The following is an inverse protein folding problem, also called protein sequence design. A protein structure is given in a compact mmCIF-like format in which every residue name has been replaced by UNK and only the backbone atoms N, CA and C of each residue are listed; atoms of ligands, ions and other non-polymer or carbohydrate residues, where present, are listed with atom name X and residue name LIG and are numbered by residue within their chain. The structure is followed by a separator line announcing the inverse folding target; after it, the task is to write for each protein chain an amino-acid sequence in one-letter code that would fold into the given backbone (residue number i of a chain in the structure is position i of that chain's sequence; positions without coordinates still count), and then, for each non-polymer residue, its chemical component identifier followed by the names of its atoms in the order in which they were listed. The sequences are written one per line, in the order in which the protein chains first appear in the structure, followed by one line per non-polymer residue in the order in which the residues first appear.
data_IF_790851032908
#
_entry.id   IF_790851032908
#
_cell.length_a   1.000
_cell.length_b   1.000
_cell.length_c   1.000
_cell.angle_alpha   90.00
_cell.angle_beta   90.00
_cell.angle_gamma   90.00
#
_symmetry.space_group_name_H-M   'P 1'
#
loop_
_entity.id
_entity.type
_entity.pdbx_description
1 polymer ?
#
# COMPACT_ATOMS: atom_id res chain seq x y z
N UNK A 1 25.10 8.62 -6.67
CA UNK A 1 24.97 7.90 -5.68
C UNK A 1 23.96 6.48 -5.80
N UNK A 2 24.79 5.49 -5.81
CA UNK A 2 24.64 3.93 -6.84
C UNK A 2 25.23 2.88 -6.35
N UNK A 3 25.03 2.77 -4.87
CA UNK A 3 25.84 1.71 -4.02
C UNK A 3 24.58 0.89 -2.79
N UNK A 4 24.04 2.04 -3.25
CA UNK A 4 22.57 0.78 -2.50
C UNK A 4 21.48 0.14 -2.90
N UNK A 5 21.73 0.30 -4.21
CA UNK A 5 20.59 -0.03 -5.17
C UNK A 5 20.89 -1.37 -5.55
N UNK A 6 21.72 -1.78 -5.57
CA UNK A 6 22.85 -3.41 -6.08
C UNK A 6 23.26 -3.90 -5.22
N UNK A 7 22.81 -3.97 -4.26
CA UNK A 7 23.19 -4.97 -3.06
C UNK A 7 21.59 -5.37 -2.52
N UNK A 8 20.48 -4.64 -3.45
CA UNK A 8 19.11 -5.17 -2.88
C UNK A 8 18.61 -6.40 -3.46
N UNK A 9 19.22 -6.41 -4.88
CA UNK A 9 18.82 -7.85 -5.52
C UNK A 9 19.34 -9.30 -5.54
N UNK A 10 19.67 -9.53 -4.42
CA UNK A 10 20.06 -11.15 -3.62
C UNK A 10 19.17 -11.19 -2.62
N UNK A 11 17.88 -10.67 -2.27
CA UNK A 11 17.38 -10.70 -1.30
C UNK A 11 15.69 -11.12 -1.79
N UNK A 12 15.57 -12.19 -1.21
CA UNK A 12 13.65 -12.64 -1.39
C UNK A 12 12.92 -11.48 -1.17
N UNK A 13 12.09 -11.36 -1.95
CA UNK A 13 11.20 -10.24 -1.76
C UNK A 13 10.40 -9.74 -0.64
N UNK A 14 10.00 -10.90 0.41
CA UNK A 14 10.15 -11.38 1.07
C UNK A 14 10.94 -10.22 1.95
N UNK A 15 11.99 -10.54 2.00
CA UNK A 15 12.57 -9.70 3.11
C UNK A 15 13.00 -8.48 2.73
N UNK A 16 12.55 -7.92 1.27
CA UNK A 16 12.91 -6.20 0.86
C UNK A 16 11.47 -5.87 1.01
N UNK A 17 10.32 -6.74 1.03
CA UNK A 17 9.40 -5.87 1.94
C UNK A 17 9.60 -5.63 3.26
N UNK A 18 10.22 -6.19 4.28
CA UNK A 18 10.18 -5.89 5.70
C UNK A 18 11.54 -4.83 6.02
N UNK A 19 12.61 -5.06 4.97
CA UNK A 19 13.35 -4.01 5.06
C UNK A 19 12.53 -2.69 4.76
N UNK A 20 12.17 -2.71 3.46
CA UNK A 20 11.13 -1.33 3.18
C UNK A 20 9.75 -0.86 4.32
N UNK A 21 9.18 -1.63 5.13
CA UNK A 21 8.57 -1.45 6.17
C UNK A 21 9.64 -0.69 7.53
N UNK A 22 10.51 -1.32 7.99
CA UNK A 22 11.44 -0.98 8.78
C UNK A 22 11.77 0.61 8.38
N UNK A 23 12.46 0.70 7.07
CA UNK A 23 13.24 1.75 6.65
C UNK A 23 12.18 3.48 6.75
N UNK A 24 10.88 2.72 6.53
CA UNK A 24 9.39 3.72 7.00
C UNK A 24 9.49 3.89 8.25
N UNK A 25 9.52 2.99 8.80
CA UNK A 25 9.67 3.53 10.74
C UNK A 25 10.45 4.37 10.95
N UNK A 26 11.99 4.25 10.35
CA UNK A 26 12.83 5.01 10.90
C UNK A 26 12.63 6.48 10.70
N UNK A 27 12.28 6.95 9.28
CA UNK A 27 11.60 8.43 9.09
C UNK A 27 10.43 8.77 9.78
N UNK A 28 9.42 7.89 10.83
CA UNK A 28 8.86 8.24 10.94
C UNK A 28 9.43 9.74 12.01
N UNK A 29 8.35 10.39 12.78
CA UNK A 29 8.40 11.50 14.11
C UNK A 29 8.46 10.46 15.11
N UNK A 30 9.07 10.97 16.71
CA UNK A 30 9.39 10.33 17.67
C UNK A 30 7.44 9.78 18.13
N UNK A 31 6.62 10.97 17.95
CA UNK A 31 5.00 10.80 18.16
C UNK A 31 4.42 9.34 17.35
N UNK A 32 4.82 10.35 15.88
CA UNK A 32 4.66 8.92 14.85
C UNK A 32 4.76 7.61 14.85
N UNK A 33 6.44 7.36 15.37
CA UNK A 33 6.32 5.88 15.20
C UNK A 33 5.90 5.65 16.24
N UNK A 34 5.82 6.35 17.48
CA UNK A 34 4.59 5.66 18.90
C UNK A 34 3.21 5.26 18.00
N UNK A 35 2.75 6.02 17.62
CA UNK A 35 1.28 5.94 17.26
C UNK A 35 1.47 4.32 16.02
N UNK A 36 2.85 4.56 15.25
CA UNK A 36 2.43 3.51 14.34
C UNK A 36 2.50 2.02 14.95
N UNK A 37 3.82 2.16 15.87
CA UNK A 37 3.83 0.70 16.57
C UNK A 37 2.71 0.71 17.49
N UNK A 38 1.89 0.93 17.83
CA UNK A 38 0.83 0.83 18.58
C UNK A 38 -0.28 0.48 17.87
N UNK A 39 -0.45 0.94 17.04
CA UNK A 39 -1.60 0.82 15.28
C UNK A 39 -0.71 -0.41 14.68
N UNK A 40 -0.09 -0.92 14.62
CA UNK A 40 0.91 -2.21 14.17
C UNK A 40 0.59 -3.27 14.88
N UNK A 41 0.74 -3.04 16.27
CA UNK A 41 0.16 -4.43 17.13
C UNK A 41 -1.30 -4.98 17.18
N UNK A 42 -2.34 -3.95 17.02
CA UNK A 42 -3.62 -4.01 16.95
C UNK A 42 -4.27 -4.92 16.31
N UNK A 43 -3.71 -4.90 14.60
CA UNK A 43 -4.27 -6.24 13.91
C UNK A 43 -3.61 -7.70 14.52
N UNK A 44 -2.66 -7.95 15.19
CA UNK A 44 -2.59 -9.06 15.59
C UNK A 44 -3.28 -9.85 16.21
N UNK A 45 -4.33 -9.03 16.81
CA UNK A 45 -4.97 -9.42 17.68
C UNK A 45 -6.82 -9.54 16.99
N UNK A 46 -6.80 -8.31 16.00
CA UNK A 46 -7.84 -8.35 14.79
C UNK A 46 -7.69 -7.67 13.64
N UNK A 47 -7.76 -8.95 12.97
CA UNK A 47 -7.21 -8.16 11.77
C UNK A 47 -8.20 -6.86 10.92
N UNK A 48 -7.44 -6.37 10.27
CA UNK A 48 -8.41 -5.54 9.88
C UNK A 48 -9.48 -6.03 8.77
N UNK A 49 -11.08 -5.54 9.18
CA UNK A 49 -11.90 -5.80 8.24
C UNK A 49 -12.23 -4.93 6.91
N UNK A 50 -13.51 -5.41 6.05
CA UNK A 50 -13.81 -4.60 5.27
C UNK A 50 -14.46 -3.32 5.99
N UNK A 51 -14.93 -3.24 7.19
CA UNK A 51 -15.60 -2.29 7.65
C UNK A 51 -14.66 -1.16 7.85
N UNK A 52 -13.66 -1.54 8.01
CA UNK A 52 -12.06 -0.66 8.29
C UNK A 52 -11.70 -0.14 7.27
N UNK A 53 -11.86 -0.68 6.28
CA UNK A 53 -11.93 0.18 4.79
C UNK A 53 -12.68 1.26 4.29
N UNK A 54 -14.25 1.18 4.77
CA UNK A 54 -15.34 1.80 4.56
C UNK A 54 -15.18 2.60 5.59
N UNK A 55 -14.22 2.72 6.53
CA UNK A 55 -14.80 3.39 7.92
C UNK A 55 -13.74 4.63 7.29
N UNK A 56 -12.37 4.04 7.05
CA UNK A 56 -11.33 5.25 6.30
C UNK A 56 -11.66 6.24 5.03
N UNK A 57 -12.48 5.14 4.17
CA UNK A 57 -13.09 5.78 2.99
C UNK A 57 -13.72 6.94 3.62
N UNK A 58 -14.52 6.81 4.47
CA UNK A 58 -15.59 7.32 5.32
C UNK A 58 -14.88 8.96 5.51
N UNK A 59 -13.89 8.31 6.46
CA UNK A 59 -12.86 9.43 7.79
C UNK A 59 -12.40 10.70 6.36
N UNK A 60 -11.18 9.70 5.11
CA UNK A 60 -11.38 11.06 4.17
C UNK A 60 -12.00 11.82 3.62
N UNK A 61 -13.07 11.01 3.17
CA UNK A 61 -14.31 11.89 2.37
C UNK A 61 -15.21 12.91 3.51
N UNK A 62 -14.54 12.81 4.82
CA UNK A 62 -15.13 14.22 5.72
C UNK A 62 -14.15 14.87 5.89
N UNK A 63 -13.02 14.60 5.60
CA UNK A 63 -12.05 15.35 5.59
C UNK A 63 -11.61 16.33 4.89
N UNK A 64 -11.99 15.99 3.43
CA UNK A 64 -11.93 16.68 2.11
C UNK A 64 -13.10 17.11 1.94
N UNK A 65 -14.21 16.60 2.49
CA UNK A 65 -15.59 16.93 1.65
C UNK A 65 -16.15 18.45 2.33
N UNK A 66 -15.32 19.28 2.53
CA UNK A 66 -15.62 20.47 2.98
C UNK A 66 -16.04 21.85 1.42
N UNK A 67 -15.90 20.79 0.57
CA UNK A 67 -16.56 21.36 -0.65
C UNK A 67 -16.64 20.62 -1.88
N UNK A 68 -17.79 19.54 -1.31
CA UNK A 68 -18.63 18.43 -2.10
C UNK A 68 -18.14 17.10 -3.38
N UNK A 69 -16.89 17.36 -2.75
CA UNK A 69 -16.10 16.01 -3.46
C UNK A 69 -16.05 14.73 -2.60
N UNK A 70 -16.66 13.80 -3.16
CA UNK A 70 -16.41 12.97 -2.56
C UNK A 70 -15.04 11.73 -3.23
N UNK A 71 -13.78 11.63 -2.98
CA UNK A 71 -12.74 10.89 -3.52
C UNK A 71 -13.03 9.31 -2.64
N UNK A 72 -13.67 8.75 -2.22
CA UNK A 72 -13.96 7.60 -1.22
C UNK A 72 -13.95 6.78 -2.41
N UNK A 73 -15.06 6.69 -3.53
CA UNK A 73 -15.67 5.54 -4.68
C UNK A 73 -14.09 5.49 -5.11
N UNK A 74 -12.90 6.29 -5.03
CA UNK A 74 -11.68 6.03 -5.91
C UNK A 74 -10.75 5.30 -5.80
N UNK A 75 -10.53 5.46 -3.82
CA UNK A 75 -9.89 5.13 -2.82
C UNK A 75 -10.21 3.82 -2.23
N UNK A 76 -11.54 3.27 -2.78
CA UNK A 76 -12.61 2.07 -1.80
C UNK A 76 -11.65 0.45 -2.40
N UNK A 77 -11.34 0.62 -3.72
CA UNK A 77 -10.86 -0.87 -4.17
C UNK A 77 -9.30 -1.45 -3.83
N UNK A 78 -8.49 0.01 -4.03
CA UNK A 78 -7.00 0.01 -3.36
C UNK A 78 -7.43 -0.40 -1.89
N UNK A 79 -8.04 0.70 -0.88
CA UNK A 79 -8.05 0.01 0.38
C UNK A 79 -8.17 -1.39 1.04
N UNK A 80 -9.44 -1.53 -0.05
CA UNK A 80 -9.76 -3.67 0.33
C UNK A 80 -8.70 -4.19 0.19
N UNK A 81 -7.88 -3.79 -0.95
CA UNK A 81 -6.53 -4.80 -1.33
C UNK A 81 -5.53 -4.57 -0.34
N UNK A 82 -5.34 -3.49 0.07
CA UNK A 82 -4.42 -3.51 1.65
C UNK A 82 -4.72 -3.86 2.74
N UNK A 83 -6.35 -4.05 2.93
CA UNK A 83 -6.78 -4.40 3.68
C UNK A 83 -6.52 -6.26 3.96
N UNK A 84 -7.26 -6.52 2.52
CA UNK A 84 -6.95 -8.04 2.62
C UNK A 84 -5.95 -8.50 2.46
N UNK A 85 -4.94 -7.72 2.24
CA UNK A 85 -3.18 -8.02 2.05
C UNK A 85 -3.15 -8.59 3.87
N UNK A 86 -2.99 -7.57 4.54
CA UNK A 86 -3.18 -7.00 5.43
C UNK A 86 -3.59 -8.14 6.77
N UNK A 87 -4.80 -8.76 6.23
CA UNK A 87 -5.60 -9.96 6.85
C UNK A 87 -5.20 -11.41 6.41
N UNK A 88 -4.72 -11.38 5.47
CA UNK A 88 -4.11 -12.93 4.97
C UNK A 88 -2.83 -12.73 4.92
N UNK A 89 -2.02 -11.96 5.65
CA UNK A 89 -0.29 -12.04 5.79
C UNK A 89 -0.12 -13.46 6.22
N UNK A 90 -0.41 -13.59 7.71
CA UNK A 90 -0.29 -15.22 8.03
C UNK A 90 -0.17 -15.91 7.06
N UNK A 91 -0.62 -16.09 6.17
CA UNK A 91 -0.89 -17.36 5.05
C UNK A 91 -0.44 -17.20 3.64
N UNK A 92 -0.27 -15.83 3.47
CA UNK A 92 0.75 -14.84 2.11
C UNK A 92 2.04 -15.09 2.62
N UNK A 93 2.46 -14.59 3.55
CA UNK A 93 4.27 -14.56 4.13
C UNK A 93 4.14 -15.10 5.08
N UNK A 94 3.50 -15.77 5.63
CA UNK A 94 3.76 -16.81 6.48
C UNK A 94 4.44 -16.53 8.25
N UNK A 95 4.31 -17.01 9.52
CA UNK A 95 4.75 -16.54 10.58
C UNK A 95 4.61 -15.96 11.11
N UNK A 96 6.45 -15.35 11.65
CA UNK A 96 6.49 -13.62 12.21
C UNK A 96 6.38 -12.40 11.03
N UNK A 97 6.11 -12.87 9.92
CA UNK A 97 5.82 -11.68 8.95
C UNK A 97 4.47 -11.15 8.72
N UNK A 98 3.74 -11.74 9.60
CA UNK A 98 2.24 -10.80 9.35
C UNK A 98 2.32 -9.68 10.42
N UNK A 99 3.57 -9.27 11.17
CA UNK A 99 3.95 -7.82 11.27
C UNK A 99 4.12 -6.99 10.30
N UNK A 100 4.54 -7.48 9.09
CA UNK A 100 4.59 -6.72 7.86
C UNK A 100 3.39 -6.56 7.21
N UNK A 101 2.45 -7.49 7.04
CA UNK A 101 1.27 -7.28 6.01
C UNK A 101 0.27 -6.45 7.01
N UNK A 102 0.32 -6.89 8.33
CA UNK A 102 -0.51 -5.56 9.54
C UNK A 102 0.47 -4.05 9.51
N UNK A 103 1.46 -3.81 9.23
CA UNK A 103 2.21 -2.79 9.20
C UNK A 103 1.55 -2.38 7.67
N UNK A 104 1.46 -2.67 6.91
CA UNK A 104 0.99 -2.04 5.39
C UNK A 104 -0.47 -1.63 5.70
N UNK A 105 -1.11 -2.26 6.57
CA UNK A 105 -2.68 -1.18 6.56
C UNK A 105 -2.32 0.19 7.62
N UNK A 106 -1.54 -0.08 8.62
CA UNK A 106 -1.65 1.05 9.45
C UNK A 106 -0.86 2.18 8.74
N UNK A 107 0.36 1.81 7.46
CA UNK A 107 0.94 2.56 6.67
C UNK A 107 0.26 3.28 5.65
N UNK A 108 -0.49 2.83 5.38
CA UNK A 108 -1.91 3.29 4.16
C UNK A 108 -2.72 3.80 4.54
N UNK A 109 -2.99 4.00 6.36
CA UNK A 109 -3.83 4.68 6.60
C UNK A 109 -3.20 6.24 7.26
N UNK A 110 -2.02 5.84 7.84
CA UNK A 110 -1.44 7.08 8.59
C UNK A 110 -1.11 7.96 7.35
N UNK A 111 -0.38 7.24 6.06
CA UNK A 111 0.00 8.53 4.84
C UNK A 111 -1.45 9.17 4.49
N UNK A 112 -2.31 8.20 4.82
CA UNK A 112 -3.40 9.08 3.74
C UNK A 112 -4.36 10.03 4.31
N UNK A 113 -4.25 10.11 5.80
CA UNK A 113 -4.41 10.38 6.89
C UNK A 113 -4.06 11.97 7.18
N UNK A 114 -2.59 11.49 6.73
CA UNK A 114 -1.26 12.92 6.62
C UNK A 114 -1.73 13.54 5.65
N UNK A 115 -1.95 13.07 4.14
CA UNK A 115 -2.56 13.67 3.36
C UNK A 115 -4.04 14.52 2.99
N UNK A 116 -4.79 14.39 4.29
CA UNK A 116 -6.28 15.28 4.03
C UNK A 116 -6.17 16.41 3.86
N UNK A 117 -4.69 16.83 4.89
CA UNK A 117 -4.80 18.37 4.60
C UNK A 117 -4.24 19.12 2.96
N UNK A 118 -3.84 18.33 2.42
CA UNK A 118 -3.69 19.19 1.39
C UNK A 118 -3.98 18.65 -0.06
N UNK A 119 -5.62 19.15 -0.19
CA UNK A 119 -6.18 19.07 -1.22
C UNK A 119 -5.93 18.59 -2.83
N UNK A 120 -5.50 19.54 -3.20
CA UNK A 120 -4.75 18.93 -4.72
C UNK A 120 -3.30 18.16 -4.82
N UNK A 121 -2.81 17.89 -3.64
CA UNK A 121 -2.25 16.46 -3.80
C UNK A 121 -3.57 14.70 -3.33
N UNK A 122 -4.19 15.36 -2.30
CA UNK A 122 -5.13 14.13 -2.01
C UNK A 122 -5.78 14.47 -3.77
N UNK A 123 -6.47 15.11 -4.47
CA UNK A 123 -6.80 14.66 -5.57
C UNK A 123 -6.06 14.12 -6.61
N UNK A 124 -4.93 14.34 -6.74
CA UNK A 124 -3.94 13.62 -7.67
C UNK A 124 -3.68 12.22 -7.31
N UNK A 125 -3.49 12.15 -5.85
CA UNK A 125 -3.61 10.59 -4.93
C UNK A 125 -4.97 9.78 -5.95
N UNK A 126 -6.01 10.51 -5.62
CA UNK A 126 -7.13 9.44 -5.38
C UNK A 126 -7.44 9.23 -7.26
N UNK A 127 -6.86 9.84 -8.08
CA UNK A 127 -6.85 9.37 -9.44
C UNK A 127 -5.69 8.24 -9.10
N UNK A 128 -4.53 8.15 -8.77
CA UNK A 128 -3.47 7.09 -8.82
C UNK A 128 -4.17 5.98 -8.12
N UNK A 129 -4.78 5.98 -7.13
CA UNK A 129 -5.49 5.29 -6.68
C UNK A 129 -6.72 4.83 -7.20
N UNK A 130 -7.53 5.37 -7.86
CA UNK A 130 -8.69 5.00 -8.70
C UNK A 130 -8.36 3.48 -9.81
N UNK A 131 -7.20 4.71 -10.17
CA UNK A 131 -6.28 3.51 -11.55
C UNK A 131 -5.68 2.06 -11.49
N UNK A 132 -4.67 2.26 -9.92
CA UNK A 132 -4.34 1.28 -9.59
C UNK A 132 -5.43 0.30 -8.72
N UNK A 133 -6.04 0.65 -8.29
CA UNK A 133 -7.53 0.27 -7.51
C UNK A 133 -8.24 -0.73 -8.83
N UNK A 134 -8.10 -0.27 -9.87
CA UNK A 134 -8.77 -1.23 -11.03
C UNK A 134 -8.22 -2.38 -11.25
N UNK A 135 -6.63 -2.40 -11.31
CA UNK A 135 -5.74 -3.33 -11.21
C UNK A 135 -5.58 -3.99 -10.24
N UNK A 136 -6.10 -3.67 -8.77
CA UNK A 136 -5.40 -4.11 -8.23
C UNK A 136 -5.63 -5.66 -7.47
N UNK A 137 -4.97 -6.80 -6.81
CA UNK A 137 -5.04 -8.17 -6.38
C UNK A 137 -6.49 -8.58 -6.01
N UNK A 138 -7.35 -8.74 -6.52
CA UNK A 138 -8.43 -9.36 -6.18
C UNK A 138 -7.83 -10.98 -5.17
N UNK A 139 -7.76 -10.86 -3.77
CA UNK A 139 -7.40 -11.99 -3.13
C UNK A 139 -8.49 -13.05 -3.38
N UNK A 140 -9.89 -12.71 -3.41
CA UNK A 140 -10.97 -13.65 -2.78
C UNK A 140 -10.66 -14.82 -3.98
N UNK A 141 -10.51 -14.75 -5.24
CA UNK A 141 -9.99 -15.56 -6.16
C UNK A 141 -9.56 -16.74 -6.18
N UNK A 142 -7.84 -15.95 -5.10
CA UNK A 142 -6.65 -16.65 -4.92
C UNK A 142 -6.51 -17.53 -3.48
N UNK A 143 -8.30 -17.23 -2.71
CA UNK A 143 -7.78 -18.33 -1.65
C UNK A 143 -8.64 -19.79 -2.36
N UNK A 144 -8.50 -19.75 -3.79
CA UNK A 144 -9.30 -21.32 -3.72
C UNK A 144 -7.58 -21.65 -4.33
N UNK A 145 -6.35 -21.34 -4.84
CA UNK A 145 -5.13 -21.88 -5.35
C UNK A 145 -4.12 -22.12 -4.24
N UNK A 146 -4.55 -22.22 -2.98
CA UNK A 146 -3.84 -22.84 -1.80
C UNK A 146 -3.22 -24.17 -2.23
N UNK A 147 -2.02 -24.68 -1.50
CA UNK A 147 -1.10 -23.71 -1.49
C UNK A 147 -0.40 -23.34 -2.79
N UNK A 148 0.39 -21.63 -2.25
CA UNK A 148 0.24 -21.19 -3.58
C UNK A 148 1.54 -20.81 -4.33
N UNK A 149 1.91 -21.18 -5.25
CA UNK A 149 3.43 -21.14 -6.01
C UNK A 149 4.41 -19.53 -5.60
N UNK A 150 5.38 -20.15 -5.08
CA UNK A 150 6.64 -18.71 -4.57
C UNK A 150 6.87 -17.79 -5.58
N UNK A 151 6.24 -17.64 -6.72
CA UNK A 151 5.80 -16.63 -7.79
C UNK A 151 5.53 -16.16 -7.63
N UNK A 152 3.96 -16.15 -7.74
CA UNK A 152 3.01 -15.42 -7.04
C UNK A 152 2.85 -14.48 -5.53
N UNK A 153 3.55 -15.57 -5.11
CA UNK A 153 4.40 -14.69 -3.65
C UNK A 153 5.00 -13.29 -3.50
N UNK A 154 6.11 -13.73 -4.81
CA UNK A 154 7.08 -12.90 -5.12
C UNK A 154 6.50 -11.20 -5.61
N UNK A 155 5.68 -11.85 -6.77
CA UNK A 155 4.76 -10.51 -7.78
C UNK A 155 4.18 -9.79 -6.47
N UNK A 156 3.71 -10.42 -5.36
CA UNK A 156 2.64 -9.54 -4.09
C UNK A 156 3.67 -9.11 -3.45
N UNK A 157 4.66 -9.26 -2.97
CA UNK A 157 5.79 -8.56 -2.31
C UNK A 157 6.39 -6.90 -3.55
N UNK A 158 6.55 -7.64 -4.36
CA UNK A 158 6.88 -6.54 -5.37
C UNK A 158 5.88 -5.32 -5.60
N UNK A 159 4.97 -5.66 -5.55
CA UNK A 159 3.59 -4.86 -5.80
C UNK A 159 3.78 -3.99 -4.28
N UNK A 160 3.68 -4.79 -3.46
CA UNK A 160 3.83 -3.88 -2.14
C UNK A 160 5.04 -3.14 -1.47
N UNK A 161 5.90 -3.33 -1.90
CA UNK A 161 7.47 -2.91 -1.61
C UNK A 161 6.84 -1.40 -2.68
N UNK A 162 6.19 -1.54 -3.83
CA UNK A 162 5.88 -0.10 -4.12
C UNK A 162 4.96 1.10 -3.53
N UNK A 163 4.11 0.09 -3.10
CA UNK A 163 3.07 0.85 -2.21
C UNK A 163 3.30 1.67 -1.28
N UNK A 164 5.11 1.02 -0.36
CA UNK A 164 5.66 1.36 0.77
C UNK A 164 6.66 2.57 0.85
N UNK A 165 7.06 2.38 -0.71
CA UNK A 165 7.54 3.74 -1.40
C UNK A 165 6.80 4.91 -1.87
N UNK A 166 6.05 4.58 -2.07
CA UNK A 166 4.88 5.82 -2.85
C UNK A 166 4.22 5.96 -1.20
N UNK A 167 4.23 5.82 0.27
CA UNK A 167 3.68 6.50 1.62
C UNK A 167 5.16 6.84 1.77
N UNK A 168 5.94 6.36 1.36
CA UNK A 168 7.64 7.25 2.00
C UNK A 168 7.62 8.76 1.18
N UNK A 169 7.11 8.87 0.05
CA UNK A 169 6.91 9.98 -0.66
C UNK A 169 5.95 10.96 0.09
N UNK A 170 4.58 10.24 0.30
CA UNK A 170 3.82 10.92 1.32
C UNK A 170 4.48 11.26 2.20
N UNK A 171 5.00 10.83 3.12
CA UNK A 171 5.52 11.05 4.48
C UNK A 171 6.47 12.34 3.89
N UNK A 172 7.42 12.42 3.52
CA UNK A 172 8.61 13.34 2.84
C UNK A 172 7.84 14.21 2.09
N UNK A 173 7.01 13.92 1.27
CA UNK A 173 5.59 15.22 1.24
C UNK A 173 5.54 15.98 2.50
N UNK A 174 4.62 15.08 3.36
CA UNK A 174 4.17 15.72 4.55
C UNK A 174 5.12 16.54 5.64
N UNK A 175 5.99 16.20 5.88
CA UNK A 175 6.98 16.77 6.60
C UNK A 175 7.90 18.17 5.96
N UNK A 176 8.00 18.39 4.51
CA UNK A 176 8.68 19.63 4.20
C UNK A 176 7.59 20.70 4.61
N UNK A 177 8.36 21.99 4.84
CA UNK A 177 8.01 23.74 5.28
C UNK A 177 7.11 23.86 4.31
N UNK A 178 6.30 24.64 4.81
CA UNK A 178 5.21 25.64 4.16
C UNK A 178 5.72 25.93 2.76
N UNK A 179 6.77 26.79 3.08
CA UNK A 179 7.61 27.32 1.93
C UNK A 179 7.98 26.80 0.64
N UNK A 180 8.41 25.81 1.10
CA UNK A 180 9.16 24.32 0.66
C UNK A 180 8.09 23.88 -0.13
N UNK A 181 6.86 23.84 0.05
CA UNK A 181 6.03 23.05 -0.74
C UNK A 181 4.52 24.04 -1.12
N UNK A 182 5.05 24.93 -0.86
CA UNK A 182 4.57 25.95 -2.45
C UNK A 182 5.30 26.11 -3.59
N UNK A 183 6.91 25.67 -3.88
CA UNK A 183 7.48 25.72 -4.44
C UNK A 183 8.14 24.18 -5.26
N UNK A 184 7.49 23.32 -4.48
CA UNK A 184 7.93 21.99 -5.03
C UNK A 184 6.53 21.14 -6.11
N UNK A 185 6.59 21.74 -7.27
CA UNK A 185 6.19 20.85 -8.21
C UNK A 185 6.13 19.44 -8.13
N UNK A 186 5.11 18.79 -7.21
CA UNK A 186 4.99 17.28 -7.33
C UNK A 186 5.01 16.99 -8.31
N UNK A 187 6.54 15.70 -8.36
CA UNK A 187 7.21 15.69 -9.83
C UNK A 187 5.56 14.81 -10.12
N UNK A 188 4.86 15.17 -11.18
CA UNK A 188 3.46 14.01 -11.76
C UNK A 188 4.11 13.03 -12.65
N UNK A 189 5.52 12.93 -12.99
CA UNK A 189 6.32 12.28 -13.41
C UNK A 189 6.52 11.05 -12.13
N UNK A 190 7.05 11.84 -10.74
CA UNK A 190 6.97 10.13 -10.24
C UNK A 190 6.06 9.52 -9.60
N UNK A 191 4.72 10.43 -9.51
CA UNK A 191 3.24 9.90 -9.80
C UNK A 191 2.94 8.79 -10.83
N UNK A 192 3.03 9.32 -11.92
CA UNK A 192 2.75 8.46 -13.04
C UNK A 192 3.57 6.78 -12.87
N UNK A 193 4.81 7.00 -12.81
CA UNK A 193 5.80 5.73 -12.72
C UNK A 193 5.36 5.31 -11.71
N UNK A 194 4.84 5.21 -10.16
CA UNK A 194 4.15 4.56 -9.38
C UNK A 194 3.16 3.94 -9.66
N UNK A 195 2.12 4.95 -10.47
CA UNK A 195 0.84 4.22 -11.36
C UNK A 195 0.80 2.96 -12.47
N UNK A 196 2.17 3.62 -13.10
CA UNK A 196 2.55 2.33 -14.28
C UNK A 196 3.04 1.17 -13.83
N UNK A 197 4.31 1.04 -12.89
CA UNK A 197 4.43 0.02 -12.17
C UNK A 197 3.59 -1.09 -11.47
N UNK A 198 2.76 0.30 -10.10
CA UNK A 198 1.46 -0.57 -9.68
C UNK A 198 0.84 -1.41 -10.68
N UNK A 199 0.47 -0.76 -11.75
CA UNK A 199 -0.67 -1.11 -13.07
C UNK A 199 -0.24 -2.33 -13.22
N UNK A 200 1.10 -2.33 -13.67
CA UNK A 200 1.72 -3.68 -14.38
C UNK A 200 2.00 -4.79 -13.31
N UNK A 201 2.38 -4.78 -12.22
CA UNK A 201 2.15 -5.58 -11.40
C UNK A 201 1.24 -6.06 -10.97
N UNK A 202 -0.01 -5.33 -10.99
CA UNK A 202 -1.43 -5.63 -10.47
C UNK A 202 -1.85 -6.59 -11.74
N UNK A 203 -1.51 -6.24 -12.74
CA UNK A 203 -1.85 -6.87 -14.13
C UNK A 203 -1.00 -8.59 -14.26
N UNK A 204 0.29 -8.26 -14.03
CA UNK A 204 1.09 -9.49 -13.98
C UNK A 204 0.52 -10.59 -12.82
N UNK A 205 -0.02 -10.03 -11.59
CA UNK A 205 -0.48 -11.20 -10.47
C UNK A 205 -2.15 -11.21 -10.87
N UNK A 206 -2.63 -10.75 -11.53
CA UNK A 206 -4.33 -10.97 -11.87
C UNK A 206 -3.71 -12.15 -13.39
N UNK A 207 -3.16 -12.06 -14.24
CA UNK A 207 -2.84 -13.16 -15.34
C UNK A 207 -2.00 -14.09 -14.60
N UNK A 208 -1.17 -14.57 -13.66
CA UNK A 208 -0.66 -15.24 -13.07
C UNK A 208 -1.87 -16.18 -12.24
N UNK A 209 -2.88 -16.01 -11.58
CA UNK A 209 -3.80 -16.38 -11.09
C UNK A 209 -4.96 -16.56 -12.00
N UNK A 210 -5.03 -16.25 -13.02
CA UNK A 210 -5.80 -16.51 -13.94
C UNK A 210 -5.44 -17.86 -15.02
N UNK A 211 -4.29 -17.91 -15.06
CA UNK A 211 -3.58 -19.31 -15.50
C UNK A 211 -3.25 -20.08 -14.38
N UNK A 212 -3.13 -20.54 -13.33
CA UNK A 212 -2.95 -21.22 -12.24
C UNK A 212 -4.56 -21.63 -11.85
N UNK A 213 -5.68 -20.38 -11.88
CA UNK A 213 -7.52 -21.13 -12.09
C UNK A 213 -7.27 -22.37 -13.04
N UNK A 214 -7.22 -21.88 -14.69
CA UNK A 214 -7.19 -22.68 -15.68
C UNK A 214 -6.61 -23.89 -15.65
N UNK A 215 -5.71 -24.15 -14.87
CA UNK A 215 -4.88 -25.45 -15.02
C UNK A 215 -5.55 -26.36 -13.61
N UNK A 216 -6.68 -25.81 -12.92
CA UNK A 216 -6.49 -26.41 -11.57
C UNK A 216 -8.29 -26.98 -12.19
N UNK A 217 -8.51 -26.26 -13.79
CA UNK A 217 -9.98 -26.52 -13.80
C UNK A 217 -9.91 -28.07 -14.98
N UNK A 218 -8.72 -28.09 -15.20
CA UNK A 218 -8.58 -29.53 -16.44
C UNK A 218 -7.94 -30.57 -15.27
#
# INVERSE_FOLDING_TARGET
MSLALTSASRLKPEVRLAQAVSDFEVDLSGEQKAAFRNHKAKPLQSPPSTQDAMRLTAEIDRAVGKGGRCLGPRLVNFLQAAQKFAAMGDIIIGGSHCLVACAMWTMVRTSLTLMTGFSAYMEKLSVLFMNVGRSAPRFESMALLYPRPRDLQSSFCEYFIIVVQLCHEMLKFASKSVLKRVGSSLSDSNLAKFQTDLESLGNTIKDEVGILMAKRLE
#
